data_IF_858257504267
#
_entry.id   IF_858257504267
#
_cell.length_a   1.000
_cell.length_b   1.000
_cell.length_c   1.000
_cell.angle_alpha   90.00
_cell.angle_beta   90.00
_cell.angle_gamma   90.00
#
_symmetry.space_group_name_H-M   'P 1'
#
loop_
_entity.id
_entity.type
_entity.pdbx_description
1 polymer ?
#
# COMPACT_ATOMS: atom_id res chain seq x y z
N UNK A 1 12.86 12.77 18.89
CA UNK A 1 12.28 11.55 18.08
C UNK A 1 12.47 10.08 17.93
N UNK A 2 12.50 8.91 18.27
CA UNK A 2 12.77 7.65 17.89
C UNK A 2 12.46 7.62 16.51
N UNK A 3 13.43 7.57 15.96
CA UNK A 3 13.81 7.24 14.57
C UNK A 3 14.11 5.60 14.35
N UNK A 4 13.48 4.98 13.63
CA UNK A 4 14.23 3.47 13.32
C UNK A 4 15.49 3.59 12.63
N UNK A 5 16.28 3.20 12.97
CA UNK A 5 17.50 3.30 12.54
C UNK A 5 18.17 1.59 12.48
N UNK A 6 18.60 1.40 10.92
CA UNK A 6 19.51 0.04 10.28
C UNK A 6 18.32 -1.02 10.30
N UNK A 7 17.00 -1.27 10.32
CA UNK A 7 16.40 -2.29 10.12
C UNK A 7 16.38 -3.43 8.54
N UNK A 8 16.87 -4.15 8.91
CA UNK A 8 16.63 -5.29 8.03
C UNK A 8 15.60 -6.35 7.97
N UNK A 9 15.22 -7.04 7.13
CA UNK A 9 14.54 -8.70 7.35
C UNK A 9 15.54 -9.70 7.18
N UNK A 10 15.20 -10.16 8.03
CA UNK A 10 16.24 -11.78 7.95
C UNK A 10 14.84 -12.21 7.77
N UNK A 11 15.47 -13.79 6.86
CA UNK A 11 14.31 -14.96 6.85
C UNK A 11 15.03 -16.09 7.66
N UNK A 12 14.94 -16.97 8.21
CA UNK A 12 14.62 -18.25 9.48
C UNK A 12 13.89 -19.37 8.72
N UNK A 13 14.86 -20.13 8.82
CA UNK A 13 13.93 -21.57 8.54
C UNK A 13 14.56 -22.40 10.26
N UNK A 14 13.34 -22.63 10.64
CA UNK A 14 13.46 -22.94 12.53
C UNK A 14 14.64 -21.88 13.15
N UNK A 15 15.84 -22.06 13.82
CA UNK A 15 17.03 -22.00 13.77
C UNK A 15 17.62 -20.91 13.09
N UNK A 16 17.92 -21.26 11.99
CA UNK A 16 19.10 -21.29 10.65
C UNK A 16 18.75 -20.24 9.70
N UNK A 17 19.56 -19.07 10.02
CA UNK A 17 19.35 -17.54 9.20
C UNK A 17 19.72 -18.24 7.50
N UNK A 18 18.93 -17.91 6.81
CA UNK A 18 18.76 -18.44 5.34
C UNK A 18 19.10 -16.95 4.46
N UNK A 19 18.84 -16.36 4.84
CA UNK A 19 18.61 -14.90 4.16
C UNK A 19 18.94 -13.31 4.75
N UNK A 20 19.50 -12.50 4.59
CA UNK A 20 19.38 -10.95 4.90
C UNK A 20 18.73 -10.52 3.97
N UNK A 21 17.79 -9.44 3.86
CA UNK A 21 17.52 -8.16 2.86
C UNK A 21 17.73 -6.75 3.94
N UNK A 22 18.49 -6.44 3.34
CA UNK A 22 18.66 -5.04 3.25
C UNK A 22 18.31 -4.00 2.16
N UNK A 23 18.11 -2.82 2.80
CA UNK A 23 18.01 -1.22 2.35
C UNK A 23 19.61 -0.89 1.50
N UNK A 24 19.76 -0.89 0.17
CA UNK A 24 21.08 -0.10 -0.65
C UNK A 24 20.76 1.20 -0.33
N UNK A 25 20.01 2.06 0.29
CA UNK A 25 19.67 3.48 0.15
C UNK A 25 20.67 4.50 0.72
N UNK A 26 21.34 5.22 -0.09
CA UNK A 26 21.91 6.78 0.32
C UNK A 26 21.28 7.10 1.21
N UNK A 27 20.09 7.34 1.23
CA UNK A 27 19.34 7.93 2.43
C UNK A 27 18.97 7.00 3.58
N UNK A 28 19.20 6.10 3.73
CA UNK A 28 19.33 5.12 5.16
C UNK A 28 17.82 4.85 5.54
N UNK A 29 17.01 5.14 4.84
CA UNK A 29 15.50 4.45 4.89
C UNK A 29 15.20 3.07 5.32
N UNK A 30 14.88 3.10 6.80
CA UNK A 30 14.54 1.48 7.24
C UNK A 30 13.60 1.09 6.86
N UNK A 31 14.04 -0.53 6.70
CA UNK A 31 12.92 -1.46 6.70
C UNK A 31 11.91 -1.69 7.79
N UNK A 32 11.05 -1.20 7.80
CA UNK A 32 10.41 -1.32 9.13
C UNK A 32 8.89 -2.37 9.25
N UNK A 33 8.63 -2.84 8.09
CA UNK A 33 7.52 -3.74 8.12
C UNK A 33 7.60 -4.66 6.99
N UNK A 34 7.05 -5.84 7.04
CA UNK A 34 6.77 -7.04 6.63
C UNK A 34 5.57 -7.08 6.33
N UNK A 35 4.39 -7.12 5.75
CA UNK A 35 2.91 -7.19 5.46
C UNK A 35 2.40 -8.66 4.32
N UNK A 36 1.71 -9.22 5.04
CA UNK A 36 1.21 -10.18 4.22
C UNK A 36 -0.05 -9.09 3.10
N UNK A 37 0.31 -9.66 2.00
CA UNK A 37 -1.46 -8.66 1.40
C UNK A 37 -1.93 -9.56 0.51
N UNK A 38 -1.47 -11.35 1.01
CA UNK A 38 -2.03 -12.37 0.02
C UNK A 38 -1.61 -13.78 0.31
N UNK A 39 -1.83 -14.60 0.47
CA UNK A 39 -1.73 -16.09 0.29
C UNK A 39 -0.21 -16.12 -0.55
N UNK A 40 0.60 -16.19 0.38
CA UNK A 40 2.22 -17.03 -0.12
C UNK A 40 2.97 -14.82 -0.85
N UNK A 41 2.52 -14.04 -0.28
CA UNK A 41 3.14 -12.57 -0.55
C UNK A 41 3.02 -11.93 0.50
N UNK A 42 4.16 -11.72 0.82
CA UNK A 42 4.78 -10.49 2.00
C UNK A 42 5.38 -9.12 0.90
N UNK A 43 5.27 -7.85 1.94
CA UNK A 43 5.54 -6.61 1.08
C UNK A 43 6.11 -5.99 2.26
N UNK A 44 7.44 -5.91 1.58
CA UNK A 44 8.32 -5.00 2.71
C UNK A 44 7.58 -3.70 2.37
N UNK A 45 7.82 -3.19 3.74
CA UNK A 45 7.40 -1.64 3.80
C UNK A 45 8.81 -0.87 4.97
N UNK A 46 9.24 0.35 3.95
CA UNK A 46 10.46 1.36 4.63
C UNK A 46 9.68 2.45 4.64
N UNK A 47 10.40 3.21 5.68
CA UNK A 47 9.50 4.51 6.00
C UNK A 47 10.84 5.69 6.64
N UNK A 48 10.63 6.91 6.56
CA UNK A 48 11.30 7.79 7.40
C UNK A 48 10.19 9.11 8.28
N UNK A 49 9.06 9.51 7.09
CA UNK A 49 7.85 10.34 7.52
C UNK A 49 6.64 9.23 7.18
N UNK A 50 6.65 8.40 6.42
CA UNK A 50 5.44 7.90 5.74
C UNK A 50 6.06 6.17 5.09
N UNK A 51 4.79 5.30 5.36
CA UNK A 51 5.28 4.20 4.91
C UNK A 51 5.11 4.16 3.49
N UNK A 52 6.24 3.52 2.84
CA UNK A 52 6.04 3.24 1.16
C UNK A 52 6.48 1.51 1.51
N UNK A 53 6.03 1.15 0.49
CA UNK A 53 6.91 -0.72 -0.23
C UNK A 53 7.57 -0.38 -0.80
N UNK A 54 8.17 -1.23 -0.60
CA UNK A 54 9.84 -1.52 -1.49
C UNK A 54 9.83 -2.86 -2.15
N UNK A 55 9.52 -3.20 -2.07
CA UNK A 55 9.72 -4.47 -2.74
C UNK A 55 8.42 -6.45 -2.46
N UNK A 56 8.52 -6.38 -2.74
CA UNK A 56 7.41 -8.14 -2.35
C UNK A 56 8.16 -9.17 -2.39
N UNK A 57 7.96 -9.92 -1.66
CA UNK A 57 8.54 -11.32 -1.09
C UNK A 57 7.57 -12.25 -1.63
N UNK A 58 7.96 -13.20 -2.66
CA UNK A 58 6.58 -14.40 -3.03
C UNK A 58 7.55 -15.55 -2.97
N UNK A 59 6.74 -16.00 -2.15
CA UNK A 59 6.64 -17.96 -2.19
C UNK A 59 6.31 -18.31 -3.42
N UNK A 60 7.33 -18.91 -4.38
CA UNK A 60 7.41 -19.19 -5.41
C UNK A 60 6.02 -21.03 -5.31
N UNK A 61 6.17 -21.65 -6.45
CA UNK A 61 5.32 -22.93 -6.20
C UNK A 61 6.31 -23.62 -5.70
N UNK A 62 7.74 -23.95 -5.63
CA UNK A 62 8.67 -24.79 -5.42
C UNK A 62 8.77 -24.36 -4.26
N UNK A 63 8.94 -23.32 -3.14
CA UNK A 63 8.24 -22.88 -1.94
C UNK A 63 9.97 -21.85 -1.77
N UNK A 64 10.67 -21.70 -3.01
CA UNK A 64 11.68 -20.81 -3.41
C UNK A 64 10.73 -19.28 -2.81
N UNK A 65 12.02 -18.24 -2.18
CA UNK A 65 11.31 -16.95 -1.73
C UNK A 65 12.24 -16.05 -2.84
N UNK A 66 11.55 -15.65 -3.23
CA UNK A 66 11.43 -14.57 -4.32
C UNK A 66 11.70 -13.09 -3.93
N UNK A 67 12.11 -11.93 -4.36
CA UNK A 67 12.22 -10.52 -4.17
C UNK A 67 11.99 -10.10 -5.17
N UNK A 68 10.87 -9.41 -5.27
CA UNK A 68 10.55 -8.29 -6.57
C UNK A 68 10.16 -7.34 -6.48
N UNK A 69 10.42 -6.83 -7.53
CA UNK A 69 9.74 -5.15 -7.56
C UNK A 69 7.90 -5.10 -7.32
N UNK A 70 7.48 -3.58 -6.94
CA UNK A 70 6.43 -3.88 -6.73
C UNK A 70 5.75 -3.82 -8.07
N UNK A 71 4.06 -4.38 -8.58
CA UNK A 71 3.80 -4.60 -9.52
C UNK A 71 3.30 -3.20 -9.64
N UNK A 72 2.07 -2.97 -10.88
CA UNK A 72 1.37 -1.95 -10.96
C UNK A 72 -0.03 -2.00 -10.71
N UNK A 73 -0.32 -3.01 -10.62
CA UNK A 73 -1.72 -3.90 -9.73
C UNK A 73 -1.44 -4.89 -9.44
N UNK A 74 -1.92 -4.79 -8.17
CA UNK A 74 -2.33 -5.49 -7.02
C UNK A 74 -3.22 -6.35 -7.61
N UNK A 75 -3.70 -7.90 -6.65
CA UNK A 75 -4.63 -8.17 -6.90
C UNK A 75 -5.12 -9.24 -5.45
N UNK A 76 -6.39 -8.79 -4.83
CA UNK A 76 -6.93 -9.46 -4.01
C UNK A 76 -7.56 -10.21 -4.18
N UNK A 77 -8.67 -10.50 -2.76
CA UNK A 77 -9.88 -11.88 -3.26
C UNK A 77 -9.23 -13.03 -3.82
N UNK A 78 -8.05 -13.98 -3.81
CA UNK A 78 -8.02 -14.63 -4.42
C UNK A 78 -7.57 -14.53 -5.55
N UNK A 79 -6.57 -13.14 -5.99
CA UNK A 79 -6.18 -12.93 -7.62
C UNK A 79 -7.54 -12.19 -8.28
N UNK A 80 -8.91 -12.05 -7.80
CA UNK A 80 -9.73 -11.74 -8.89
C UNK A 80 -10.11 -10.53 -8.91
N UNK A 81 -10.13 -9.57 -7.48
CA UNK A 81 -9.83 -7.92 -7.29
C UNK A 81 -8.95 -7.52 -7.73
N UNK A 82 -8.90 -6.59 -9.31
CA UNK A 82 -7.42 -6.23 -9.44
C UNK A 82 -7.53 -4.10 -9.16
N UNK A 83 -6.31 -4.22 -8.04
CA UNK A 83 -5.92 -2.72 -7.49
C UNK A 83 -5.24 -2.34 -7.89
N UNK A 84 -5.29 -1.44 -9.13
CA UNK A 84 -3.90 -0.35 -9.70
C UNK A 84 -3.58 0.57 -7.94
N UNK A 85 -2.12 0.45 -8.08
CA UNK A 85 -1.68 1.23 -6.98
C UNK A 85 -0.50 2.13 -8.06
N UNK A 86 -1.07 3.13 -6.99
CA UNK A 86 0.02 4.66 -7.62
C UNK A 86 0.56 5.33 -6.17
N UNK A 87 1.25 4.39 -5.39
CA UNK A 87 1.97 4.84 -4.00
C UNK A 87 2.72 6.20 -3.93
N UNK A 88 2.27 7.40 -3.43
CA UNK A 88 2.84 8.85 -3.28
C UNK A 88 2.43 9.78 -5.14
N UNK A 89 1.32 8.80 -5.38
CA UNK A 89 0.95 9.94 -6.60
C UNK A 89 -0.52 10.12 -6.16
N UNK A 90 -0.89 11.74 -7.03
CA UNK A 90 -1.72 11.99 -6.39
C UNK A 90 -3.44 11.88 -6.73
N UNK A 91 -4.34 11.79 -5.84
CA UNK A 91 -5.72 11.51 -5.61
C UNK A 91 -6.26 11.59 -6.88
N UNK A 92 -5.96 12.39 -7.61
CA UNK A 92 -6.93 12.65 -8.70
C UNK A 92 -6.35 11.77 -10.08
N UNK A 93 -5.02 11.32 -10.27
CA UNK A 93 -4.62 10.56 -11.13
C UNK A 93 -4.77 8.95 -10.79
N UNK A 94 -5.25 8.90 -9.30
CA UNK A 94 -5.94 7.20 -8.54
C UNK A 94 -6.91 7.25 -9.22
N UNK A 95 -8.01 7.95 -8.65
CA UNK A 95 -8.98 8.12 -9.38
C UNK A 95 -9.27 7.95 -10.79
N UNK A 96 -8.38 8.22 -11.65
CA UNK A 96 -8.72 7.75 -12.85
C UNK A 96 -8.47 6.10 -13.14
N UNK A 97 -7.63 5.87 -12.65
CA UNK A 97 -7.15 4.24 -12.80
C UNK A 97 -7.94 3.22 -11.89
N UNK A 98 -8.57 3.57 -10.79
CA UNK A 98 -9.40 2.64 -9.82
C UNK A 98 -10.54 2.76 -10.96
N UNK A 99 -11.14 3.74 -11.58
CA UNK A 99 -12.54 3.96 -12.06
C UNK A 99 -12.64 2.98 -13.23
N UNK A 100 -11.10 3.28 -13.92
CA UNK A 100 -10.89 2.08 -15.14
C UNK A 100 -10.89 0.78 -14.68
N UNK A 101 -10.34 0.26 -13.83
CA UNK A 101 -10.46 -0.96 -12.86
C UNK A 101 -11.71 -1.36 -12.01
N UNK A 102 -12.97 -0.68 -12.53
CA UNK A 102 -14.25 -0.98 -12.00
C UNK A 102 -14.01 -0.60 -10.65
N UNK A 103 -13.51 0.10 -9.67
CA UNK A 103 -13.58 0.80 -8.49
C UNK A 103 -14.42 1.99 -8.53
N UNK A 104 -15.57 1.82 -7.62
CA UNK A 104 -16.71 3.21 -7.57
C UNK A 104 -16.28 3.86 -6.19
N UNK A 105 -16.11 5.10 -6.25
CA UNK A 105 -16.21 6.07 -5.21
C UNK A 105 -17.41 5.72 -4.48
N UNK A 106 -17.42 5.33 -3.23
CA UNK A 106 -18.62 5.73 -2.23
C UNK A 106 -18.71 7.49 -2.31
N UNK A 107 -19.57 7.81 -3.14
CA UNK A 107 -19.65 9.47 -2.76
C UNK A 107 -20.71 10.26 -1.63
N UNK A 108 -20.37 10.73 -0.92
CA UNK A 108 -21.05 12.00 0.07
C UNK A 108 -21.81 12.52 -1.26
N UNK A 109 -22.99 12.89 -0.93
CA UNK A 109 -24.45 13.35 -1.71
C UNK A 109 -23.60 14.67 -2.33
N UNK A 110 -24.49 13.92 -3.95
CA UNK A 110 -23.92 15.02 -5.07
C UNK A 110 -22.87 14.55 -5.91
N UNK A 111 -22.61 13.44 -5.60
CA UNK A 111 -21.32 12.64 -6.79
C UNK A 111 -19.80 13.07 -6.95
N UNK A 112 -19.39 14.16 -5.87
CA UNK A 112 -18.27 14.41 -5.27
C UNK A 112 -17.77 13.53 -5.05
N UNK A 113 -16.35 13.54 -5.15
CA UNK A 113 -15.63 12.33 -4.20
C UNK A 113 -15.22 13.28 -2.48
N UNK A 114 -15.83 12.62 -1.72
CA UNK A 114 -15.89 13.18 -0.42
C UNK A 114 -15.10 12.36 0.57
N UNK A 115 -14.00 12.65 1.79
CA UNK A 115 -13.21 12.07 2.32
C UNK A 115 -14.19 11.25 3.58
N UNK A 116 -14.57 10.36 3.46
CA UNK A 116 -15.28 9.73 5.72
C UNK A 116 -14.74 10.16 6.67
N UNK A 117 -13.49 10.33 6.65
CA UNK A 117 -12.63 10.60 7.62
C UNK A 117 -11.50 11.43 7.13
N UNK A 118 -11.08 12.52 8.05
CA UNK A 118 -9.54 12.92 8.35
C UNK A 118 -8.79 14.15 9.34
N UNK A 119 -7.61 13.52 9.86
CA UNK A 119 -7.24 14.19 10.65
C UNK A 119 -6.28 15.54 10.66
N UNK A 120 -6.28 16.15 11.38
CA UNK A 120 -6.61 17.94 11.43
C UNK A 120 -5.17 18.55 12.03
N UNK A 121 -4.12 17.31 12.17
CA UNK A 121 -3.10 17.79 12.71
C UNK A 121 -1.38 18.27 11.79
N UNK A 122 -1.86 18.80 10.71
CA UNK A 122 -0.87 19.51 9.96
C UNK A 122 -0.50 18.75 8.62
N UNK A 123 -0.23 17.47 8.68
CA UNK A 123 0.26 16.45 7.55
C UNK A 123 -1.60 16.91 6.78
N UNK A 124 -2.39 16.31 7.42
CA UNK A 124 -3.68 16.19 6.86
C UNK A 124 -3.83 14.24 5.94
N UNK A 125 -3.80 13.29 7.13
CA UNK A 125 -4.57 12.34 6.38
C UNK A 125 -6.00 12.22 6.22
N UNK A 126 -6.28 11.76 5.03
CA UNK A 126 -7.73 11.43 4.80
C UNK A 126 -8.37 9.88 3.92
N UNK A 127 -9.27 9.47 4.67
CA UNK A 127 -9.94 8.36 4.21
C UNK A 127 -10.83 8.62 3.12
N UNK A 128 -10.82 7.58 2.39
CA UNK A 128 -11.82 7.60 1.20
C UNK A 128 -12.22 6.14 1.23
N UNK A 129 -13.24 5.96 0.69
CA UNK A 129 -13.70 4.48 0.67
C UNK A 129 -14.09 4.15 -1.17
N UNK A 130 -14.29 3.15 -1.38
CA UNK A 130 -14.31 2.51 -2.80
C UNK A 130 -15.06 1.29 -2.70
N UNK A 131 -15.81 0.58 -3.54
CA UNK A 131 -16.82 -0.48 -3.80
C UNK A 131 -16.44 -1.14 -4.94
N UNK A 132 -15.88 -2.27 -4.94
CA UNK A 132 -15.76 -3.29 -6.10
C UNK A 132 -16.57 -4.41 -6.16
N UNK A 133 -17.03 -5.27 -7.20
CA UNK A 133 -17.88 -6.23 -6.99
C UNK A 133 -16.78 -7.57 -6.57
N UNK A 134 -16.96 -7.49 -4.96
CA UNK A 134 -16.70 -8.62 -4.25
C UNK A 134 -16.12 -7.87 -3.27
N UNK A 135 -15.87 -6.67 -3.02
CA UNK A 135 -14.37 -6.25 -2.33
C UNK A 135 -14.52 -4.65 -2.02
N UNK A 136 -14.22 -3.85 -0.53
CA UNK A 136 -14.55 -2.75 -0.68
C UNK A 136 -13.02 -2.08 -0.27
N UNK A 137 -12.43 -1.36 -1.32
CA UNK A 137 -11.30 -0.26 -0.34
C UNK A 137 -11.93 0.57 0.67
N UNK A 138 -10.57 0.67 1.51
CA UNK A 138 -10.24 1.75 1.61
C UNK A 138 -8.83 2.63 1.41
N UNK A 139 -8.70 3.66 0.97
CA UNK A 139 -7.60 4.50 0.16
C UNK A 139 -7.33 5.28 1.28
N UNK A 140 -6.32 5.70 1.94
CA UNK A 140 -5.88 7.02 2.51
C UNK A 140 -4.82 7.61 1.78
N UNK A 141 -5.10 8.89 1.96
CA UNK A 141 -3.98 10.04 1.56
C UNK A 141 -3.05 10.67 2.52
N UNK A 142 -2.51 11.32 2.02
CA UNK A 142 -1.64 12.01 2.99
C UNK A 142 -1.16 13.35 2.42
N UNK A 143 -1.37 14.98 2.95
CA UNK A 143 -0.64 16.13 2.13
C UNK A 143 -2.58 16.74 2.44
N UNK A 144 -2.30 17.86 1.92
CA UNK A 144 -3.68 18.82 1.54
C UNK A 144 -3.78 19.42 0.11
N UNK A 145 -5.12 19.25 -0.11
CA UNK A 145 -5.35 20.32 -1.51
C UNK A 145 -4.56 21.32 -1.69
N UNK A 146 -3.69 22.39 -0.83
CA UNK A 146 -2.53 23.28 -1.30
C UNK A 146 -1.21 22.92 -1.83
N UNK A 147 -1.28 21.49 -2.13
CA UNK A 147 -0.18 20.39 -2.84
C UNK A 147 -0.85 20.80 -4.26
N UNK A 148 0.55 21.31 -5.06
CA UNK A 148 -0.02 21.71 -6.95
C UNK A 148 -0.99 20.66 -7.41
N UNK A 149 -0.92 19.10 -6.76
CA UNK A 149 -1.58 18.18 -7.66
C UNK A 149 -2.54 17.33 -6.73
N UNK A 150 -2.94 18.22 -5.68
CA UNK A 150 -3.56 17.69 -4.69
C UNK A 150 -3.05 16.32 -3.42
N UNK A 151 -3.65 15.88 -2.56
CA UNK A 151 -2.97 14.91 -1.73
C UNK A 151 -2.43 14.12 -2.47
N UNK A 152 -1.57 12.92 -2.03
CA UNK A 152 -0.65 12.06 -2.41
C UNK A 152 -1.06 10.68 -1.94
N UNK A 153 -1.53 9.46 -2.25
CA UNK A 153 -1.57 8.15 -1.87
C UNK A 153 -0.70 7.88 -0.81
N UNK A 154 -1.18 7.72 0.39
CA UNK A 154 -0.15 7.01 1.31
C UNK A 154 -0.39 5.87 1.76
N UNK A 155 -1.75 4.77 1.41
CA UNK A 155 -2.40 3.75 1.93
C UNK A 155 -3.19 2.99 0.96
N UNK A 156 -3.25 1.78 1.25
CA UNK A 156 -4.47 1.39 0.64
C UNK A 156 -4.91 0.07 1.63
N UNK A 157 -6.22 -0.66 2.35
CA UNK A 157 -6.78 -1.65 2.66
C UNK A 157 -7.77 -1.81 1.75
N UNK A 158 -7.95 -3.61 1.91
CA UNK A 158 -8.75 -3.72 0.95
C UNK A 158 -9.21 -4.83 2.06
N UNK A 159 -10.75 -4.94 2.02
CA UNK A 159 -11.68 -5.77 2.13
C UNK A 159 -12.21 -6.57 1.80
N UNK A 160 -11.92 -7.98 1.42
CA UNK A 160 -12.47 -8.82 0.61
C UNK A 160 -14.62 -9.56 1.06
N UNK A 161 -15.65 -9.38 0.55
CA UNK A 161 -16.74 -9.76 0.53
C UNK A 161 -16.77 -11.62 0.92
N UNK A 162 -17.37 -11.83 1.85
CA UNK A 162 -17.65 -13.34 1.49
C UNK A 162 -18.65 -13.21 0.39
N UNK A 163 -17.62 -14.92 -0.74
CA UNK A 163 -19.05 -15.22 -1.69
C UNK A 163 -20.46 -15.04 -1.49
#
# INVERSE_FOLDING_TARGET
MCAYGESNVAIYRGDKLEALIWAAFEEEIPIIMAVPIEDRLLRLYAADYVNYPVADLVFAENDTLVLRELPQTDRYCSGKVPLPVGWGKSLKAELSALNAAGWSARSAEKGKLAPVECSGSGAGYCVYMFDHEGAELKLTTYGGEAQANGPAIADYEVTCSPL
#
